data_IF_223791851057
#
_entry.id   IF_223791851057
#
_cell.length_a   1.000
_cell.length_b   1.000
_cell.length_c   1.000
_cell.angle_alpha   90.00
_cell.angle_beta   90.00
_cell.angle_gamma   90.00
#
_symmetry.space_group_name_H-M   'P 1'
#
loop_
_entity.id
_entity.type
_entity.pdbx_description
1 polymer ?
#
# COMPACT_ATOMS: atom_id res chain seq x y z
N UNK A 1 -4.62 -36.42 -41.85
CA UNK A 1 -4.54 -36.69 -40.36
C UNK A 1 -5.19 -35.45 -39.88
N UNK A 2 -5.99 -35.08 -39.32
CA UNK A 2 -6.58 -34.19 -38.30
C UNK A 2 -5.99 -33.63 -37.37
N UNK A 3 -4.95 -32.17 -37.48
CA UNK A 3 -4.38 -31.66 -36.52
C UNK A 3 -5.10 -31.65 -35.71
N UNK A 4 -4.83 -31.79 -34.66
CA UNK A 4 -5.73 -31.33 -32.76
C UNK A 4 -4.94 -30.13 -32.75
N UNK A 5 -5.43 -28.78 -32.75
CA UNK A 5 -5.25 -27.15 -32.34
C UNK A 5 -5.81 -27.60 -30.98
N UNK A 6 -4.08 -27.92 -30.33
CA UNK A 6 -4.11 -27.66 -28.73
C UNK A 6 -4.65 -26.28 -28.19
N UNK A 7 -5.33 -25.96 -28.00
CA UNK A 7 -5.73 -24.42 -27.45
C UNK A 7 -4.60 -24.48 -26.30
N UNK A 8 -4.00 -23.40 -26.44
CA UNK A 8 -2.85 -23.09 -25.37
C UNK A 8 -3.70 -22.71 -24.50
N UNK A 9 -3.64 -23.25 -22.92
CA UNK A 9 -4.00 -23.05 -21.82
C UNK A 9 -3.09 -21.29 -21.06
N UNK A 10 -4.33 -20.66 -20.86
CA UNK A 10 -4.36 -19.06 -20.58
C UNK A 10 -3.16 -19.09 -19.21
N UNK A 11 -2.07 -18.50 -19.18
CA UNK A 11 -1.56 -18.11 -18.11
C UNK A 11 -2.42 -17.72 -16.71
N UNK A 12 -2.01 -18.42 -15.17
CA UNK A 12 -2.74 -17.38 -14.45
C UNK A 12 -2.67 -16.58 -14.37
N UNK A 13 -1.75 -15.27 -14.76
CA UNK A 13 -1.71 -14.38 -14.96
C UNK A 13 -2.72 -13.23 -15.70
N UNK A 14 -2.74 -14.18 -16.69
CA UNK A 14 -3.90 -13.83 -18.30
C UNK A 14 -5.50 -14.27 -17.69
N UNK A 15 -5.58 -15.09 -16.71
CA UNK A 15 -7.20 -15.29 -16.49
C UNK A 15 -7.25 -14.14 -14.85
N UNK A 16 -6.34 -14.05 -14.11
CA UNK A 16 -6.42 -12.99 -13.01
C UNK A 16 -6.25 -11.32 -14.08
N UNK A 17 -6.08 -10.99 -14.74
CA UNK A 17 -6.09 -9.84 -15.74
C UNK A 17 -7.63 -9.70 -16.12
N UNK A 18 -7.86 -10.95 -16.70
CA UNK A 18 -9.20 -10.73 -17.19
C UNK A 18 -10.28 -10.55 -16.03
N UNK A 19 -10.34 -11.62 -14.54
CA UNK A 19 -10.70 -11.29 -13.51
C UNK A 19 -10.76 -9.83 -13.55
N UNK A 20 -9.92 -9.37 -12.81
CA UNK A 20 -9.29 -7.83 -12.52
C UNK A 20 -10.44 -6.52 -13.04
N UNK A 21 -9.96 -7.13 -14.91
CA UNK A 21 -10.88 -5.98 -15.81
C UNK A 21 -12.44 -5.82 -15.75
N UNK A 22 -12.95 -7.07 -14.63
CA UNK A 22 -14.33 -6.96 -14.77
C UNK A 22 -14.68 -6.57 -13.20
N UNK A 23 -14.52 -5.79 -12.53
CA UNK A 23 -14.43 -5.32 -11.89
C UNK A 23 -15.44 -3.99 -11.95
N UNK A 24 -15.99 -3.61 -11.05
CA UNK A 24 -16.12 -1.94 -11.50
C UNK A 24 -16.23 -1.30 -10.34
N UNK A 25 -15.10 -0.53 -10.71
CA UNK A 25 -14.59 0.85 -9.84
C UNK A 25 -14.99 2.12 -10.13
N UNK A 26 -16.45 1.90 -10.74
CA UNK A 26 -16.92 3.79 -10.86
C UNK A 26 -17.20 4.06 -9.49
N UNK A 27 -17.24 5.10 -9.13
CA UNK A 27 -16.66 6.20 -7.78
C UNK A 27 -15.52 5.82 -7.35
N UNK A 28 -14.70 5.18 -7.71
CA UNK A 28 -13.37 5.03 -7.21
C UNK A 28 -11.95 5.08 -8.35
N UNK A 29 -12.52 6.48 -9.46
CA UNK A 29 -11.54 6.30 -10.21
C UNK A 29 -10.29 7.70 -9.66
N UNK A 30 -9.16 8.03 -10.75
CA UNK A 30 -8.31 8.82 -10.32
C UNK A 30 -8.92 9.95 -10.11
N UNK A 31 -10.14 10.21 -10.96
CA UNK A 31 -10.88 11.61 -11.18
C UNK A 31 -11.61 11.54 -9.74
N UNK A 32 -12.05 10.86 -9.33
CA UNK A 32 -12.78 10.65 -7.90
C UNK A 32 -11.47 11.03 -6.57
N UNK A 33 -10.58 10.46 -7.02
CA UNK A 33 -9.62 10.71 -5.76
C UNK A 33 -9.65 12.20 -5.74
N UNK A 34 -9.23 12.74 -7.21
CA UNK A 34 -9.11 14.48 -7.03
C UNK A 34 -10.33 15.09 -6.75
N UNK A 35 -11.33 14.54 -6.80
CA UNK A 35 -12.55 15.59 -6.45
C UNK A 35 -12.91 15.18 -5.20
N UNK A 36 -12.73 13.99 -4.21
CA UNK A 36 -12.01 13.97 -2.64
C UNK A 36 -11.21 14.53 -1.85
N UNK A 37 -10.31 14.74 -2.75
CA UNK A 37 -8.80 15.35 -2.18
C UNK A 37 -9.42 16.89 -1.98
N UNK A 38 -10.09 17.18 -2.99
CA UNK A 38 -10.55 18.50 -3.68
C UNK A 38 -11.72 19.17 -2.19
N UNK A 39 -12.68 18.56 -1.67
CA UNK A 39 -13.25 18.49 -1.15
C UNK A 39 -13.10 18.35 0.83
N UNK A 40 -11.55 17.70 0.90
CA UNK A 40 -11.32 17.12 1.98
C UNK A 40 -9.67 17.89 1.91
N UNK A 41 -9.48 19.25 1.62
CA UNK A 41 -7.99 19.71 1.63
C UNK A 41 -6.96 19.69 2.85
N UNK A 42 -8.12 19.38 4.29
CA UNK A 42 -6.76 19.26 5.33
C UNK A 42 -6.69 17.55 5.56
N UNK A 43 -6.62 16.93 4.52
CA UNK A 43 -6.69 15.78 4.80
C UNK A 43 -5.46 14.96 3.87
N UNK A 44 -4.55 14.23 4.50
CA UNK A 44 -3.76 13.49 3.79
C UNK A 44 -3.67 12.35 3.12
N UNK A 45 -3.21 12.25 1.97
CA UNK A 45 -3.80 10.63 1.63
C UNK A 45 -2.44 9.80 1.87
N UNK A 46 -2.66 8.38 1.78
CA UNK A 46 -2.05 7.28 1.35
C UNK A 46 -2.12 6.84 -0.01
N UNK A 47 -0.57 6.13 -0.30
CA UNK A 47 -0.42 5.31 -1.52
C UNK A 47 -0.28 4.30 -1.29
N UNK A 48 -0.68 3.22 -2.03
CA UNK A 48 -0.41 1.56 -1.51
C UNK A 48 -0.09 1.08 -2.72
N UNK A 49 1.34 0.72 -2.63
CA UNK A 49 2.03 -0.35 -3.53
C UNK A 49 2.40 -1.59 -2.85
N UNK A 50 2.74 -2.53 -4.23
CA UNK A 50 3.57 -3.69 -3.77
C UNK A 50 5.17 -3.62 -4.36
N UNK A 51 6.32 -3.56 -3.49
CA UNK A 51 7.48 -3.69 -3.85
C UNK A 51 7.69 -5.60 -3.78
N UNK A 52 7.85 -6.18 -5.32
CA UNK A 52 8.61 -7.32 -5.80
C UNK A 52 9.74 -7.06 -6.08
N UNK A 53 10.77 -8.02 -6.15
CA UNK A 53 12.26 -8.31 -6.53
C UNK A 53 12.35 -9.52 -8.20
N UNK A 54 12.16 -10.03 -7.69
CA UNK A 54 12.26 -11.09 -8.70
C UNK A 54 10.97 -12.32 -8.95
N UNK A 55 10.13 -12.48 -10.32
CA UNK A 55 9.20 -13.50 -10.50
C UNK A 55 9.06 -14.74 -9.55
N UNK A 56 9.73 -14.96 -9.45
CA UNK A 56 10.08 -16.35 -8.64
C UNK A 56 9.70 -16.35 -6.89
N UNK A 57 9.98 -15.05 -6.45
CA UNK A 57 9.96 -14.84 -5.00
C UNK A 57 8.46 -15.45 -4.43
N UNK A 58 8.24 -15.63 -3.27
CA UNK A 58 6.96 -15.82 -2.43
C UNK A 58 6.31 -14.83 -1.67
N UNK A 59 7.64 -14.12 -1.22
CA UNK A 59 7.29 -12.41 -0.53
C UNK A 59 7.57 -11.42 -1.52
N UNK A 60 6.51 -10.51 -0.99
CA UNK A 60 6.13 -9.27 -1.75
C UNK A 60 6.82 -8.29 -0.59
N UNK A 61 7.01 -7.09 -0.71
CA UNK A 61 6.88 -6.00 0.74
C UNK A 61 5.68 -4.71 0.07
N UNK A 62 4.72 -5.01 1.08
CA UNK A 62 3.52 -3.60 0.85
C UNK A 62 3.58 -2.86 1.56
N UNK A 63 3.99 -1.59 0.80
CA UNK A 63 4.11 -0.25 1.16
C UNK A 63 3.06 0.50 1.56
N UNK A 64 2.79 1.06 2.43
CA UNK A 64 1.73 1.91 2.56
C UNK A 64 2.86 3.33 2.84
N UNK A 65 2.49 4.51 2.48
CA UNK A 65 3.17 5.77 2.04
C UNK A 65 2.17 6.93 2.57
N UNK A 66 2.69 7.64 3.58
CA UNK A 66 1.65 9.06 3.50
C UNK A 66 2.50 10.11 2.95
N UNK A 67 2.27 10.47 1.71
CA UNK A 67 3.15 11.59 1.20
C UNK A 67 3.68 12.91 1.61
N UNK A 68 2.39 13.44 2.26
CA UNK A 68 2.67 14.73 3.04
C UNK A 68 3.90 14.71 4.21
N UNK A 69 4.00 13.80 4.61
CA UNK A 69 4.43 13.19 5.80
C UNK A 69 5.83 12.58 5.36
N UNK A 70 6.19 12.10 4.37
CA UNK A 70 7.19 11.17 4.00
C UNK A 70 6.95 10.13 4.28
N UNK A 71 6.27 9.48 5.42
CA UNK A 71 6.04 8.58 6.20
C UNK A 71 6.01 7.55 5.64
N UNK A 72 6.36 6.44 5.83
CA UNK A 72 5.89 4.52 5.18
C UNK A 72 5.89 3.67 6.09
N UNK A 73 5.28 2.70 5.85
CA UNK A 73 4.99 1.30 6.75
C UNK A 73 5.45 0.38 5.40
N UNK A 74 6.47 -0.52 5.81
CA UNK A 74 6.47 -1.61 4.95
C UNK A 74 5.98 -2.56 5.68
N UNK A 75 4.87 -3.71 5.35
CA UNK A 75 4.76 -5.77 5.90
C UNK A 75 5.22 -6.09 4.60
N UNK A 76 6.06 -7.38 4.97
CA UNK A 76 6.53 -8.62 3.96
C UNK A 76 5.47 -9.78 4.11
N UNK A 77 4.68 -9.50 2.95
CA UNK A 77 3.93 -10.20 2.88
C UNK A 77 4.16 -11.76 2.06
N UNK A 78 4.13 -12.44 2.58
CA UNK A 78 4.40 -13.93 2.20
C UNK A 78 2.96 -14.43 1.31
N UNK A 79 3.60 -14.96 0.23
CA UNK A 79 2.12 -15.25 -1.11
C UNK A 79 1.51 -13.85 -1.06
N UNK A 80 1.30 -12.88 -1.44
CA UNK A 80 0.65 -11.66 -1.33
C UNK A 80 -0.93 -11.91 -2.03
N UNK A 81 -1.70 -11.75 -1.37
CA UNK A 81 -3.63 -12.20 -1.71
C UNK A 81 -4.28 -10.48 -1.55
N UNK A 82 -5.18 -10.44 -2.28
CA UNK A 82 -5.95 -9.53 -1.45
C UNK A 82 -6.69 -9.78 0.00
N UNK A 83 -6.63 -10.94 0.51
CA UNK A 83 -7.11 -11.58 1.61
C UNK A 83 -5.90 -11.34 2.58
N UNK A 84 -4.77 -11.63 2.75
CA UNK A 84 -3.41 -10.35 2.90
C UNK A 84 -3.69 -9.25 3.64
N UNK A 85 -3.88 -8.21 2.57
CA UNK A 85 -4.22 -6.70 2.14
C UNK A 85 -5.28 -6.82 3.56
N UNK A 86 -5.95 -7.53 2.91
CA UNK A 86 -7.24 -7.03 4.52
C UNK A 86 -6.87 -7.20 6.12
N UNK A 87 -5.97 -8.26 6.38
CA UNK A 87 -6.03 -9.13 6.88
C UNK A 87 -4.76 -7.71 7.68
N UNK A 88 -3.58 -7.03 6.97
CA UNK A 88 -2.71 -6.31 7.26
C UNK A 88 -3.52 -4.99 7.63
N UNK A 89 -5.06 -4.89 6.86
CA UNK A 89 -5.61 -3.75 7.36
C UNK A 89 -6.33 -3.83 8.66
N UNK A 90 -6.50 -5.01 9.29
CA UNK A 90 -7.89 -5.50 9.90
C UNK A 90 -6.74 -5.20 11.56
N UNK A 91 -5.62 -5.55 11.37
CA UNK A 91 -4.01 -5.70 12.30
C UNK A 91 -4.14 -4.32 12.73
N UNK A 92 -3.68 -3.03 11.47
CA UNK A 92 -3.36 -1.94 12.12
C UNK A 92 -4.98 -1.27 12.35
N UNK A 93 -6.20 -1.30 12.00
CA UNK A 93 -7.18 -0.87 12.52
C UNK A 93 -7.50 -1.29 14.14
N UNK A 94 -7.28 -2.45 14.30
CA UNK A 94 -7.28 -3.49 15.74
C UNK A 94 -6.11 -2.89 16.83
N UNK A 95 -4.58 -2.20 16.44
CA UNK A 95 -3.76 -1.84 17.40
C UNK A 95 -3.82 -0.27 17.33
N UNK A 96 -4.64 0.48 16.45
CA UNK A 96 -4.82 1.67 16.57
C UNK A 96 -6.30 2.36 16.57
N UNK A 97 -6.91 1.67 16.63
CA UNK A 97 -8.78 1.78 17.12
C UNK A 97 -9.02 2.23 15.46
N UNK A 98 -10.50 2.31 15.23
CA UNK A 98 -10.76 3.01 14.11
C UNK A 98 -10.94 4.61 13.80
N UNK A 99 -10.48 4.69 15.00
CA UNK A 99 -10.40 6.93 14.87
C UNK A 99 -9.71 7.15 14.20
N UNK A 100 -8.50 6.52 14.67
CA UNK A 100 -6.93 7.23 14.44
C UNK A 100 -6.52 6.22 13.44
N UNK A 101 -7.02 4.98 12.84
CA UNK A 101 -6.96 4.41 11.42
C UNK A 101 -7.26 5.86 10.35
N UNK A 102 -8.73 5.92 10.80
CA UNK A 102 -9.41 6.88 9.94
C UNK A 102 -8.74 8.50 9.59
N UNK A 103 -7.96 8.70 10.93
CA UNK A 103 -7.23 9.67 10.76
C UNK A 103 -5.71 9.89 9.97
N UNK A 104 -5.10 8.69 9.89
CA UNK A 104 -3.59 8.48 9.12
C UNK A 104 -3.83 7.85 7.86
N UNK A 105 -4.69 7.08 7.23
CA UNK A 105 -5.57 6.79 5.94
C UNK A 105 -7.48 6.72 5.79
N UNK A 106 -7.63 8.54 5.49
CA UNK A 106 -8.77 9.07 5.41
C UNK A 106 -8.96 8.12 4.10
N UNK A 107 -8.28 8.32 2.81
CA UNK A 107 -8.19 7.62 1.76
C UNK A 107 -7.02 7.29 1.22
N UNK A 108 -7.21 6.48 0.37
CA UNK A 108 -5.57 5.80 -0.22
C UNK A 108 -5.81 5.35 -2.13
N UNK A 109 -4.80 5.86 -2.52
CA UNK A 109 -4.43 5.90 -3.70
C UNK A 109 -3.76 4.11 -4.17
N UNK A 110 -4.49 3.69 -5.23
CA UNK A 110 -3.15 2.34 -5.14
C UNK A 110 -3.75 1.98 -6.53
N UNK A 111 -2.38 1.08 -7.39
CA UNK A 111 -3.00 0.73 -8.38
C UNK A 111 -3.91 -0.26 -8.89
N UNK A 112 -4.41 -1.00 -10.25
CA UNK A 112 -5.23 -1.52 -10.61
C UNK A 112 -4.75 -3.30 -9.98
N UNK A 113 -4.20 -3.26 -8.97
CA UNK A 113 -3.19 -4.77 -9.12
C UNK A 113 -4.10 -5.83 -8.45
N UNK A 114 -3.73 -7.01 -8.82
CA UNK A 114 -5.34 -8.17 -8.07
C UNK A 114 -5.70 -7.91 -6.15
N UNK A 115 -4.16 -8.03 -5.57
CA UNK A 115 -4.54 -7.69 -4.60
C UNK A 115 -4.94 -6.83 -3.80
N UNK A 116 -5.41 -5.56 -4.70
CA UNK A 116 -6.53 -4.08 -4.15
C UNK A 116 -7.71 -4.40 -4.32
N UNK A 117 -7.58 -5.60 -5.31
CA UNK A 117 -9.51 -5.96 -6.27
C UNK A 117 -10.49 -5.57 -5.27
N UNK A 118 -10.39 -6.09 -4.14
CA UNK A 118 -11.16 -6.68 -2.57
C UNK A 118 -11.50 -5.40 -2.18
N UNK A 119 -12.22 -3.87 -2.62
CA UNK A 119 -11.97 -2.88 -2.13
C UNK A 119 -13.14 -3.00 -0.82
N UNK A 120 -14.01 -3.77 -0.68
CA UNK A 120 -15.21 -3.26 0.09
C UNK A 120 -14.76 -3.74 1.67
N UNK A 121 -14.01 -4.62 1.36
CA UNK A 121 -13.09 -5.56 3.17
C UNK A 121 -12.19 -4.23 3.42
N UNK A 122 -11.57 -4.03 2.28
CA UNK A 122 -10.43 -2.72 2.90
C UNK A 122 -10.91 -1.77 3.44
N UNK A 123 -12.19 -1.07 2.73
CA UNK A 123 -12.82 -0.23 3.48
C UNK A 123 -13.80 -0.41 4.31
N UNK A 124 -14.54 -1.71 5.12
CA UNK A 124 -14.83 -1.55 5.61
C UNK A 124 -14.51 -1.92 7.52
N UNK A 125 -14.71 -1.27 8.26
CA UNK A 125 -14.29 -1.53 9.78
C UNK A 125 -14.87 -2.53 10.45
N UNK A 126 -13.84 -2.94 10.98
CA UNK A 126 -14.28 -4.14 11.91
C UNK A 126 -15.05 -3.93 12.75
N UNK A 127 -15.40 -2.90 13.46
CA UNK A 127 -15.67 -2.51 14.95
C UNK A 127 -17.18 -1.58 14.58
N UNK A 128 -16.93 -0.90 13.68
CA UNK A 128 -18.08 0.27 13.21
C UNK A 128 -18.81 0.14 11.84
N UNK A 129 -20.32 0.33 11.64
CA UNK A 129 -20.66 0.40 10.86
C UNK A 129 -20.63 1.11 9.21
N UNK A 130 -19.29 2.09 9.90
CA UNK A 130 -18.55 3.31 9.18
C UNK A 130 -17.50 2.57 8.16
N UNK A 131 -17.03 3.36 7.08
CA UNK A 131 -15.98 3.18 6.39
C UNK A 131 -14.73 3.58 7.20
N UNK A 132 -13.76 2.51 7.42
CA UNK A 132 -12.42 2.95 7.88
C UNK A 132 -11.64 3.59 6.93
N UNK A 133 -11.90 3.76 5.48
CA UNK A 133 -10.89 4.32 4.76
C UNK A 133 -12.02 4.83 3.30
N UNK A 134 -11.19 5.56 2.52
CA UNK A 134 -11.94 5.56 0.96
C UNK A 134 -10.85 4.50 0.05
N UNK A 135 -10.93 3.71 -0.60
CA UNK A 135 -9.99 3.06 -1.86
C UNK A 135 -10.12 3.63 -3.24
N UNK A 136 -9.15 4.55 -4.09
CA UNK A 136 -9.44 4.56 -5.19
C UNK A 136 -8.16 4.14 -5.78
N UNK A 137 -8.57 4.41 -7.28
CA UNK A 137 -7.10 3.62 -8.35
C UNK A 137 -7.32 4.29 -9.30
N UNK A 138 -5.56 4.07 -9.54
CA UNK A 138 -4.91 4.88 -10.42
C UNK A 138 -5.59 4.34 -12.13
N UNK A 139 -5.47 5.19 -13.57
CA UNK A 139 -5.49 4.88 -14.18
C UNK A 139 -4.82 3.99 -14.62
N UNK A 140 -4.97 2.84 -15.65
CA UNK A 140 -4.01 1.65 -16.45
C UNK A 140 -2.90 2.45 -16.94
N UNK A 141 -1.70 2.08 -17.17
CA UNK A 141 -0.33 2.85 -17.90
C UNK A 141 -0.58 4.04 -16.93
N UNK A 142 -0.74 4.70 -16.07
CA UNK A 142 -0.55 6.13 -15.90
C UNK A 142 0.41 6.12 -14.57
N UNK A 143 1.35 5.33 -14.04
CA UNK A 143 2.37 6.05 -13.38
C UNK A 143 2.82 7.13 -12.71
N UNK A 144 2.89 8.38 -13.68
CA UNK A 144 2.67 9.46 -12.89
C UNK A 144 1.87 9.80 -11.86
N UNK A 145 0.35 9.20 -11.94
CA UNK A 145 -0.56 9.48 -10.80
C UNK A 145 -0.15 9.19 -9.21
N UNK A 146 0.68 7.58 -9.05
CA UNK A 146 1.38 7.21 -7.99
C UNK A 146 3.17 7.80 -7.86
N UNK A 147 3.63 9.06 -8.16
CA UNK A 147 4.72 9.65 -8.36
C UNK A 147 5.40 9.40 -7.25
N UNK A 148 4.77 9.58 -6.00
CA UNK A 148 5.26 9.92 -4.55
C UNK A 148 6.05 8.52 -3.99
N UNK A 149 4.24 7.21 -4.01
CA UNK A 149 5.43 5.98 -3.94
C UNK A 149 5.83 5.28 -5.04
N UNK A 150 6.37 5.84 -5.85
CA UNK A 150 7.26 5.48 -6.90
C UNK A 150 8.48 5.92 -6.36
N UNK A 151 8.57 7.09 -6.18
CA UNK A 151 10.06 8.01 -5.71
C UNK A 151 10.33 6.64 -4.31
N UNK A 152 9.51 6.91 -3.30
CA UNK A 152 9.64 6.11 -2.05
C UNK A 152 10.33 4.53 -2.58
N UNK A 153 9.61 3.90 -3.70
CA UNK A 153 10.10 2.63 -4.06
C UNK A 153 11.51 2.61 -4.22
N UNK A 154 12.11 3.65 -5.19
CA UNK A 154 13.24 4.22 -5.57
C UNK A 154 13.78 4.13 -4.36
N UNK A 155 13.74 4.45 -3.56
CA UNK A 155 14.63 4.38 -2.39
C UNK A 155 15.21 3.40 -1.53
N UNK A 156 13.28 2.73 -1.54
CA UNK A 156 13.24 1.24 -0.94
C UNK A 156 14.54 0.60 -1.53
N UNK A 157 14.22 0.47 -3.28
CA UNK A 157 15.75 -0.06 -4.14
C UNK A 157 17.38 -0.34 -3.61
N UNK A 158 17.62 0.83 -2.95
CA UNK A 158 18.77 0.74 -2.20
C UNK A 158 18.78 -0.44 -1.25
N UNK A 159 17.68 -0.77 -0.66
CA UNK A 159 17.57 -2.00 0.24
C UNK A 159 17.48 -2.95 -0.35
N UNK A 160 16.65 -3.34 -1.03
CA UNK A 160 15.67 -3.78 -1.56
C UNK A 160 15.90 -4.33 -3.25
N UNK A 161 17.68 -4.53 -3.65
CA UNK A 161 17.54 -4.28 -5.44
C UNK A 161 16.83 -5.47 -6.47
N UNK A 162 16.41 -4.94 -7.37
CA UNK A 162 15.39 -5.26 -8.11
C UNK A 162 16.33 -6.28 -8.91
N UNK A 163 15.83 -7.53 -8.79
CA UNK A 163 16.90 -9.04 -9.13
C UNK A 163 17.38 -9.58 -8.33
N UNK A 164 17.33 -9.03 -6.81
CA UNK A 164 18.04 -10.01 -5.89
C UNK A 164 16.60 -10.47 -4.98
N UNK A 165 16.75 -11.59 -4.75
CA UNK A 165 15.07 -12.37 -3.88
C UNK A 165 15.37 -11.72 -2.69
N UNK A 166 13.92 -11.49 -2.17
CA UNK A 166 13.96 -11.05 -1.21
C UNK A 166 12.99 -12.22 -0.26
N UNK A 167 13.15 -13.41 -0.38
CA UNK A 167 12.44 -14.59 0.33
C UNK A 167 13.19 -14.80 1.64
N UNK A 168 14.51 -14.69 1.31
CA UNK A 168 15.20 -14.45 2.57
C UNK A 168 15.48 -13.40 4.18
N UNK A 169 14.25 -12.64 3.20
CA UNK A 169 13.97 -11.46 4.41
C UNK A 169 13.38 -12.08 5.55
N UNK A 170 13.65 -11.41 6.92
CA UNK A 170 12.35 -11.52 7.81
C UNK A 170 11.67 -10.32 8.24
N UNK A 171 11.07 -10.67 8.81
CA UNK A 171 9.89 -9.34 9.24
C UNK A 171 10.50 -8.46 9.99
N UNK A 172 11.02 -9.03 10.95
CA UNK A 172 12.37 -8.30 11.92
C UNK A 172 13.40 -7.16 10.98
N UNK A 173 13.61 -7.37 9.63
CA UNK A 173 14.72 -6.95 9.35
C UNK A 173 13.72 -6.13 8.27
N UNK A 174 12.85 -5.93 7.68
CA UNK A 174 11.79 -5.26 7.00
C UNK A 174 11.38 -4.20 8.18
N UNK A 175 11.22 -3.97 9.35
CA UNK A 175 10.53 -3.49 10.34
C UNK A 175 12.03 -2.30 10.43
N UNK A 176 13.29 -3.32 10.61
CA UNK A 176 14.37 -1.84 11.12
C UNK A 176 14.86 -1.03 9.61
N UNK A 177 14.61 -1.64 8.50
CA UNK A 177 14.40 -0.86 7.32
C UNK A 177 13.17 0.15 7.48
N UNK A 178 12.17 0.14 8.04
CA UNK A 178 11.04 0.53 8.18
C UNK A 178 11.61 2.02 8.93
N UNK A 179 12.57 1.30 10.13
CA UNK A 179 12.31 2.26 11.18
C UNK A 179 13.99 3.28 10.12
N UNK A 180 14.87 2.77 9.85
CA UNK A 180 15.73 3.87 8.53
C UNK A 180 15.73 4.98 8.20
N UNK A 181 14.28 4.32 7.56
CA UNK A 181 13.63 5.41 6.82
C UNK A 181 13.26 6.71 7.02
N UNK A 182 12.09 5.88 8.06
CA UNK A 182 11.58 6.96 8.86
C UNK A 182 12.09 8.00 9.91
N UNK A 183 13.43 7.53 10.31
CA UNK A 183 14.22 8.16 11.05
C UNK A 183 15.35 9.27 10.20
N UNK A 184 15.27 8.98 9.03
CA UNK A 184 15.99 9.81 8.07
C UNK A 184 15.56 11.47 8.21
N UNK A 185 16.61 12.25 7.78
CA UNK A 185 16.18 13.62 8.06
C UNK A 185 15.48 14.08 7.04
N UNK A 186 14.69 14.55 6.41
CA UNK A 186 13.81 15.07 4.95
C UNK A 186 14.02 16.51 4.97
N UNK A 187 14.71 17.09 3.87
CA UNK A 187 14.87 18.74 3.51
C UNK A 187 13.57 19.11 3.23
N UNK A 188 12.48 18.65 2.66
CA UNK A 188 11.55 19.45 2.35
C UNK A 188 10.63 19.28 3.46
N UNK A 189 10.79 18.49 4.48
CA UNK A 189 10.29 18.58 5.86
C UNK A 189 11.31 19.60 7.03
N UNK A 190 12.12 20.78 6.53
CA UNK A 190 12.76 21.20 7.18
C UNK A 190 13.75 20.63 7.72
N UNK A 191 14.54 19.70 7.58
CA UNK A 191 15.08 18.89 8.32
C UNK A 191 14.26 17.81 9.08
N UNK A 192 13.52 17.98 9.95
CA UNK A 192 12.56 16.63 10.55
C UNK A 192 12.52 15.65 9.52
N UNK A 193 12.55 14.50 10.54
CA UNK A 193 12.57 13.38 10.30
C UNK A 193 10.78 12.68 9.84
N UNK A 194 10.14 12.25 9.32
CA UNK A 194 8.60 11.28 9.06
C UNK A 194 8.56 10.99 10.45
N UNK A 195 9.20 10.29 11.08
CA UNK A 195 8.60 10.46 12.82
C UNK A 195 8.28 11.20 13.84
N UNK A 196 9.13 12.01 13.16
CA UNK A 196 8.98 13.94 14.24
C UNK A 196 7.52 14.43 13.32
N UNK A 197 7.58 14.22 11.80
CA UNK A 197 6.31 14.88 11.51
C UNK A 197 5.59 13.77 11.26
N UNK A 198 5.51 12.88 11.43
CA UNK A 198 3.92 11.54 12.17
C UNK A 198 3.94 12.49 13.71
N UNK A 199 4.53 12.53 14.73
CA UNK A 199 4.08 12.57 15.97
C UNK A 199 3.49 13.96 16.36
N UNK A 200 4.37 14.97 15.94
CA UNK A 200 3.92 16.42 15.52
C UNK A 200 2.15 16.40 15.01
N UNK A 201 1.77 15.72 14.40
CA UNK A 201 0.65 15.65 13.51
C UNK A 201 -0.72 14.80 14.28
N UNK A 202 -0.27 13.38 14.41
CA UNK A 202 -0.81 12.22 15.50
C UNK A 202 -0.45 11.94 16.69
N UNK A 203 0.35 12.45 17.35
CA UNK A 203 0.80 12.72 18.82
C UNK A 203 1.76 10.85 18.88
N UNK A 204 2.84 10.70 20.01
CA UNK A 204 3.47 10.36 20.44
C UNK A 204 3.20 8.89 20.17
N UNK A 205 1.85 8.94 20.98
CA UNK A 205 1.36 7.29 21.23
C UNK A 205 0.98 6.86 19.67
N UNK A 206 0.36 7.46 18.95
CA UNK A 206 0.03 7.15 17.27
C UNK A 206 1.49 6.70 16.61
N UNK A 207 2.33 7.43 16.89
CA UNK A 207 3.89 6.73 16.41
C UNK A 207 4.82 5.78 17.20
N UNK A 208 4.13 5.40 18.30
CA UNK A 208 4.71 4.43 19.09
C UNK A 208 3.80 2.84 18.60
N UNK A 209 2.49 3.13 18.51
CA UNK A 209 2.07 2.24 17.91
C UNK A 209 2.53 1.84 16.45
N UNK A 210 2.99 2.08 15.35
CA UNK A 210 3.08 1.97 14.13
C UNK A 210 4.42 1.95 14.55
N UNK A 211 5.67 1.98 15.06
CA UNK A 211 7.06 1.85 15.47
C UNK A 211 7.35 0.72 15.78
N UNK A 212 6.00 -0.18 17.01
CA UNK A 212 6.10 -1.31 17.19
C UNK A 212 5.58 -2.03 16.61
N UNK A 213 4.88 -2.16 15.43
CA UNK A 213 4.18 -3.01 14.88
C UNK A 213 4.63 -4.07 14.07
N UNK A 214 4.49 -5.27 14.00
CA UNK A 214 4.90 -6.12 13.27
C UNK A 214 3.82 -6.92 12.72
N UNK A 215 3.83 -7.09 11.51
CA UNK A 215 2.37 -7.79 10.94
C UNK A 215 3.15 -8.95 10.10
#
# INVERSE_FOLDING_TARGET
PYAVKYKKRKSLKQYEYKENSRIDRSQRTYLDFLAFQFEHPGLFHAQMDFLGSIHTDKKSILTLTIPGLHYVLLFLVESPTGQKVVEIFDQLETQLGTQRFRQLFPFILTDRDFCFAQFDPLETSLFTPQLRTHLFYCDSFNSAQKANVEQMNKQLRKFFPKGKSIDRLSKEQVKTFNQVINQSRIASLSGATPDEALAKLHGNECLDILTHIII
#
